data_IF_424778097298
#
_entry.id   IF_424778097298
#
_cell.length_a   1.000
_cell.length_b   1.000
_cell.length_c   1.000
_cell.angle_alpha   90.00
_cell.angle_beta   90.00
_cell.angle_gamma   90.00
#
_symmetry.space_group_name_H-M   'P 1'
#
loop_
_entity.id
_entity.type
_entity.pdbx_description
1 polymer ?
#
# COMPACT_ATOMS: atom_id res chain seq x y z
N UNK A 1 32.20 -15.97 -0.48
CA UNK A 1 30.90 -16.12 -0.01
C UNK A 1 30.07 -14.69 -0.62
N UNK A 2 29.20 -15.23 -1.49
CA UNK A 2 28.59 -14.32 -2.57
C UNK A 2 27.16 -13.85 -1.37
N UNK A 3 27.70 -12.43 -1.37
CA UNK A 3 26.82 -11.30 -0.68
C UNK A 3 26.08 -11.28 -1.67
N UNK A 4 24.89 -12.02 -1.51
CA UNK A 4 23.40 -11.70 -2.91
C UNK A 4 23.04 -10.56 -1.58
N UNK A 5 23.41 -9.59 -2.54
CA UNK A 5 22.28 -8.14 -2.30
C UNK A 5 21.16 -8.01 -2.54
N UNK A 6 20.27 -8.71 -1.93
CA UNK A 6 19.18 -9.27 -2.30
C UNK A 6 18.03 -7.89 -2.48
N UNK A 7 18.21 -7.08 -3.69
CA UNK A 7 18.08 -5.46 -3.71
C UNK A 7 16.24 -5.91 -4.30
N UNK A 8 15.61 -7.31 -3.20
CA UNK A 8 14.09 -7.27 -3.28
C UNK A 8 13.69 -6.13 -2.14
N UNK A 9 12.06 -5.95 -2.78
CA UNK A 9 11.52 -5.19 -1.92
C UNK A 9 11.51 -6.04 -0.33
N UNK A 10 11.33 -5.18 0.50
CA UNK A 10 11.39 -5.84 1.66
C UNK A 10 10.07 -5.14 2.46
N UNK A 11 9.08 -5.98 3.22
CA UNK A 11 7.64 -5.23 3.69
C UNK A 11 8.34 -5.36 4.94
N UNK A 12 9.27 -5.81 5.95
CA UNK A 12 9.25 -5.18 6.93
C UNK A 12 9.75 -3.75 7.01
N UNK A 13 10.52 -3.44 6.12
CA UNK A 13 10.64 -1.93 6.02
C UNK A 13 9.68 -1.29 5.55
N UNK A 14 9.09 -1.10 5.08
CA UNK A 14 7.95 -0.99 4.42
C UNK A 14 6.65 -0.60 5.34
N UNK A 15 6.41 -1.92 6.55
CA UNK A 15 5.76 -1.34 7.47
C UNK A 15 6.41 -0.89 8.45
N UNK A 16 7.56 -0.68 9.15
CA UNK A 16 8.00 0.20 9.86
C UNK A 16 7.94 1.60 8.99
N UNK A 17 8.08 2.13 8.01
CA UNK A 17 7.64 3.24 7.64
C UNK A 17 6.45 3.69 7.74
N UNK A 18 5.35 2.75 7.31
CA UNK A 18 4.05 3.04 7.68
C UNK A 18 3.79 3.74 9.05
N UNK A 19 4.08 2.66 10.30
CA UNK A 19 4.32 2.76 11.65
C UNK A 19 4.73 4.25 11.88
N UNK A 20 5.94 4.47 11.09
CA UNK A 20 6.32 5.78 11.44
C UNK A 20 5.29 7.01 10.85
N UNK A 21 5.13 6.81 8.99
CA UNK A 21 4.01 7.37 9.22
C UNK A 21 2.59 7.96 9.91
N UNK A 22 2.34 6.86 10.25
CA UNK A 22 0.68 6.83 10.92
C UNK A 22 1.21 8.12 12.52
N UNK A 23 2.51 8.40 13.16
CA UNK A 23 2.74 8.74 14.08
C UNK A 23 2.41 10.55 13.98
N UNK A 24 1.98 10.85 12.68
CA UNK A 24 1.85 12.03 12.34
C UNK A 24 0.07 12.62 12.45
N UNK A 25 -0.87 11.16 12.69
CA UNK A 25 -2.05 10.92 12.96
C UNK A 25 -2.64 11.01 14.48
N UNK A 26 -3.53 11.36 14.45
CA UNK A 26 -4.25 11.16 16.10
C UNK A 26 -4.93 9.73 16.56
N UNK A 27 -4.00 8.84 16.69
CA UNK A 27 -4.70 7.65 17.25
C UNK A 27 -5.59 7.10 18.54
N UNK A 28 -5.93 8.40 18.74
CA UNK A 28 -7.08 8.47 19.78
C UNK A 28 -8.54 8.79 19.21
N UNK A 29 -8.53 9.02 17.63
CA UNK A 29 -9.39 9.00 16.88
C UNK A 29 -9.98 7.36 16.49
N UNK A 30 -11.45 7.25 16.29
CA UNK A 30 -11.63 6.02 16.55
C UNK A 30 -11.78 5.82 14.34
N UNK A 31 -11.84 6.74 13.92
CA UNK A 31 -11.76 6.33 12.54
C UNK A 31 -9.98 6.37 11.76
N UNK A 32 -9.47 6.78 12.29
CA UNK A 32 -7.96 6.48 12.23
C UNK A 32 -7.70 4.57 12.63
N UNK A 33 -8.40 4.72 13.77
CA UNK A 33 -7.50 4.00 14.30
C UNK A 33 -8.40 2.42 13.95
N UNK A 34 -9.65 2.79 13.11
CA UNK A 34 -10.87 1.51 12.09
C UNK A 34 -10.04 1.44 11.01
N UNK A 35 -8.96 2.60 10.59
CA UNK A 35 -8.69 2.08 9.01
C UNK A 35 -7.01 1.68 9.25
N UNK A 36 -6.71 1.96 10.28
CA UNK A 36 -5.70 1.01 11.07
C UNK A 36 -5.88 -0.41 10.66
N UNK A 37 -6.78 -0.45 11.92
CA UNK A 37 -7.25 -2.22 11.47
C UNK A 37 -7.65 -2.30 9.89
N UNK A 38 -8.31 -2.21 9.40
CA UNK A 38 -8.67 -2.27 8.25
C UNK A 38 -7.56 -2.34 6.76
N UNK A 39 -6.29 -1.70 6.96
CA UNK A 39 -5.07 -1.51 7.00
C UNK A 39 -4.33 -3.06 6.64
N UNK A 40 -4.10 -3.57 7.85
CA UNK A 40 -3.43 -4.82 8.64
C UNK A 40 -4.44 -5.92 7.95
N UNK A 41 -5.92 -5.62 8.20
CA UNK A 41 -6.67 -6.68 7.65
C UNK A 41 -6.45 -6.68 5.79
N UNK A 42 -6.32 -6.13 5.08
CA UNK A 42 -5.99 -6.10 4.23
C UNK A 42 -4.48 -7.15 3.77
N UNK A 43 -3.43 -6.34 4.48
CA UNK A 43 -2.24 -7.23 4.21
C UNK A 43 -2.23 -8.73 4.95
N UNK A 44 -2.87 -8.99 5.68
CA UNK A 44 -3.33 -10.35 6.12
C UNK A 44 -3.87 -10.96 5.34
N UNK A 45 -5.20 -10.49 4.64
CA UNK A 45 -5.58 -11.43 3.19
C UNK A 45 -5.18 -11.51 2.07
N UNK A 46 -4.16 -10.18 1.78
CA UNK A 46 -3.04 -10.34 0.58
C UNK A 46 -2.00 -11.62 0.75
N UNK A 47 -2.06 -11.67 2.12
CA UNK A 47 -0.84 -12.70 2.54
C UNK A 47 -1.42 -14.11 2.00
N UNK A 48 -2.72 -14.59 2.74
CA UNK A 48 -3.58 -15.66 3.17
C UNK A 48 -3.99 -16.23 1.69
N UNK A 49 -3.99 -15.07 0.50
CA UNK A 49 -4.39 -15.86 -0.53
C UNK A 49 -2.87 -15.78 -1.61
N UNK A 50 -2.25 -15.02 -1.51
CA UNK A 50 -0.77 -14.77 -2.25
C UNK A 50 -0.35 -16.78 -1.58
N UNK A 51 -0.61 -16.55 -0.55
CA UNK A 51 0.15 -18.34 -0.23
C UNK A 51 -1.08 -19.74 -0.64
N UNK A 52 -2.15 -19.59 -0.60
CA UNK A 52 -2.99 -20.10 -1.56
C UNK A 52 -3.13 -20.58 -3.25
N UNK A 53 -2.86 -19.24 -3.36
CA UNK A 53 -2.40 -18.81 -4.97
C UNK A 53 -0.43 -19.75 -5.41
N UNK A 54 0.05 -19.98 -4.50
CA UNK A 54 1.53 -20.55 -4.36
C UNK A 54 1.73 -18.93 -5.16
N UNK A 55 2.22 -18.14 -5.15
CA UNK A 55 2.60 -17.32 -5.52
C UNK A 55 4.01 -17.14 -4.99
N UNK A 56 4.86 -16.46 -5.55
CA UNK A 56 6.57 -15.90 -5.61
C UNK A 56 6.66 -15.66 -4.30
N UNK A 57 7.71 -15.66 -3.60
CA UNK A 57 8.30 -14.76 -2.44
C UNK A 57 8.32 -13.55 -2.57
N UNK A 58 8.57 -13.01 -4.07
CA UNK A 58 8.74 -11.79 -4.68
C UNK A 58 7.22 -11.34 -4.69
N UNK A 59 6.21 -11.59 -5.60
CA UNK A 59 4.68 -11.27 -5.62
C UNK A 59 3.67 -11.44 -4.55
N UNK A 60 4.26 -12.06 -3.70
CA UNK A 60 3.60 -12.04 -2.30
C UNK A 60 4.14 -10.96 -1.36
N UNK A 61 5.09 -10.31 -1.50
CA UNK A 61 5.36 -9.10 -0.75
C UNK A 61 5.11 -7.76 -1.37
N UNK A 62 5.06 -8.29 -2.77
CA UNK A 62 4.35 -7.13 -3.33
C UNK A 62 3.06 -6.77 -3.11
N UNK A 63 2.26 -7.94 -2.61
CA UNK A 63 0.66 -7.61 -2.74
C UNK A 63 0.72 -7.24 -1.25
N UNK A 64 1.50 -7.62 -0.11
CA UNK A 64 1.51 -6.90 1.29
C UNK A 64 2.05 -5.27 0.87
N UNK A 65 2.68 -5.03 0.31
CA UNK A 65 2.55 -3.73 0.28
C UNK A 65 1.74 -2.89 -0.67
N UNK A 66 1.26 -3.10 -1.11
CA UNK A 66 0.04 -2.95 -1.93
C UNK A 66 -0.95 -3.07 -1.19
N UNK A 67 -1.46 -3.88 -0.34
CA UNK A 67 -2.59 -3.80 0.40
C UNK A 67 -2.11 -2.80 2.15
N UNK A 68 -0.70 -2.50 2.20
CA UNK A 68 -0.28 -1.42 3.12
C UNK A 68 -0.75 -0.03 2.40
N UNK A 69 -0.30 0.19 1.15
CA UNK A 69 -0.14 1.23 1.00
C UNK A 69 -1.04 1.89 0.56
N UNK A 70 -2.70 1.38 -0.40
CA UNK A 70 -3.92 1.24 -1.08
C UNK A 70 -4.88 2.07 -0.50
N UNK A 71 -4.80 2.36 1.12
CA UNK A 71 -5.33 3.47 1.43
C UNK A 71 -5.14 5.10 1.68
N UNK A 72 -3.37 5.08 1.78
CA UNK A 72 -2.67 5.90 2.22
C UNK A 72 -3.61 7.18 2.43
N UNK A 73 -4.12 7.64 1.01
CA UNK A 73 -4.71 8.94 1.22
C UNK A 73 -6.14 9.05 2.02
N UNK A 74 -6.37 7.74 2.49
CA UNK A 74 -7.63 7.79 3.63
C UNK A 74 -7.49 8.87 4.81
N UNK A 75 -5.58 8.83 5.31
CA UNK A 75 -5.60 9.23 6.45
C UNK A 75 -5.33 10.61 6.57
N UNK A 76 -5.39 11.15 5.33
CA UNK A 76 -4.89 12.72 5.53
C UNK A 76 -6.45 13.18 5.20
N UNK A 77 -7.04 12.37 4.16
CA UNK A 77 -8.92 12.65 4.66
C UNK A 77 -9.08 12.91 5.53
N UNK A 78 -9.21 11.56 6.61
CA UNK A 78 -9.76 11.78 7.93
C UNK A 78 -9.09 12.98 8.54
N UNK A 79 -7.86 13.62 8.39
CA UNK A 79 -7.17 14.62 9.35
C UNK A 79 -7.56 15.67 8.72
N UNK A 80 -8.38 15.88 7.78
CA UNK A 80 -8.71 16.89 7.54
C UNK A 80 -10.41 17.87 7.42
N UNK A 81 -10.85 16.18 7.03
CA UNK A 81 -12.11 16.34 7.11
C UNK A 81 -13.02 15.37 8.28
N UNK A 82 -12.22 14.26 8.77
CA UNK A 82 -13.12 13.40 9.94
C UNK A 82 -14.40 13.06 9.29
N UNK A 83 -13.96 12.24 7.80
CA UNK A 83 -15.04 11.85 7.07
C UNK A 83 -14.53 10.72 5.97
N UNK A 84 -15.21 10.00 5.80
CA UNK A 84 -14.95 9.18 4.47
C UNK A 84 -15.94 8.70 3.29
N UNK A 85 -16.31 10.11 3.56
CA UNK A 85 -17.37 10.79 2.28
C UNK A 85 -16.54 10.99 1.16
N UNK A 86 -16.80 10.56 0.04
CA UNK A 86 -16.28 10.31 -1.72
C UNK A 86 -16.06 12.17 -1.89
N UNK A 87 -17.08 12.61 -1.53
CA UNK A 87 -17.54 14.24 -1.92
C UNK A 87 -16.05 14.98 -1.47
N UNK A 88 -15.70 14.49 -0.31
CA UNK A 88 -14.92 15.24 0.68
C UNK A 88 -13.28 15.89 0.21
N UNK A 89 -13.12 14.27 -0.62
CA UNK A 89 -11.58 13.83 -1.13
C UNK A 89 -11.39 13.02 -2.08
N UNK A 90 -11.07 12.65 -2.99
CA UNK A 90 -10.66 11.74 -3.64
C UNK A 90 -9.23 11.26 -2.89
N UNK A 91 -9.33 10.26 -2.10
CA UNK A 91 -8.46 9.77 -1.28
C UNK A 91 -7.45 8.69 -1.98
N UNK A 92 -7.74 8.42 -3.51
CA UNK A 92 -7.01 7.52 -4.25
C UNK A 92 -6.21 8.53 -4.72
N UNK A 93 -6.60 9.12 -5.66
CA UNK A 93 -5.60 9.95 -6.22
C UNK A 93 -4.65 10.91 -5.34
N UNK A 94 -5.30 10.94 -4.20
CA UNK A 94 -4.64 12.25 -3.74
C UNK A 94 -3.09 11.16 -2.66
N UNK A 95 -3.52 9.62 -2.72
CA UNK A 95 -2.67 8.38 -2.17
C UNK A 95 -1.16 8.57 -3.12
N UNK A 96 -1.85 8.09 -4.40
CA UNK A 96 -1.04 8.39 -5.48
C UNK A 96 0.21 9.77 -5.34
N UNK A 97 -0.40 10.82 -5.09
CA UNK A 97 -0.22 12.13 -5.43
C UNK A 97 1.23 12.29 -4.27
N UNK A 98 0.71 11.65 -2.55
CA UNK A 98 1.83 11.41 -1.81
C UNK A 98 3.09 10.42 -2.28
N UNK A 99 2.73 9.43 -2.48
CA UNK A 99 3.69 8.94 -2.77
C UNK A 99 4.43 9.02 -3.76
N UNK A 100 3.73 9.42 -4.77
CA UNK A 100 4.83 9.23 -6.05
C UNK A 100 4.91 10.62 -6.75
N UNK A 101 4.67 11.95 -5.95
CA UNK A 101 4.76 12.90 -6.41
C UNK A 101 6.50 14.02 -5.32
N UNK A 102 6.67 14.56 -6.02
CA UNK A 102 7.99 15.02 -5.63
C UNK A 102 8.05 16.68 -5.49
N UNK A 103 7.35 17.45 -5.38
CA UNK A 103 6.44 18.71 -5.34
C UNK A 103 7.10 19.36 -4.18
N UNK A 104 7.50 18.05 -3.03
CA UNK A 104 8.91 19.14 -1.98
C UNK A 104 9.73 17.83 -1.51
N UNK A 105 10.51 17.69 -2.16
CA UNK A 105 11.84 16.88 -2.67
C UNK A 105 11.35 15.21 -2.18
N UNK A 106 9.84 15.06 -1.14
CA UNK A 106 9.51 13.83 -0.46
C UNK A 106 8.49 12.73 -1.11
N UNK A 107 9.46 11.98 -2.36
CA UNK A 107 9.21 10.68 -2.39
C UNK A 107 9.12 9.86 -1.73
N UNK A 108 7.95 9.30 -0.99
CA UNK A 108 7.67 8.97 0.19
C UNK A 108 7.24 7.31 -0.45
N UNK A 109 7.26 7.07 -1.55
CA UNK A 109 7.55 5.22 -2.44
C UNK A 109 8.98 4.96 -1.78
N UNK A 110 10.16 5.96 -1.67
CA UNK A 110 11.36 5.51 -1.96
C UNK A 110 11.73 5.15 -0.43
N UNK A 111 10.68 5.82 0.41
CA UNK A 111 11.02 5.69 1.90
C UNK A 111 10.26 4.66 2.40
N UNK A 112 9.12 4.28 2.01
CA UNK A 112 8.47 3.03 2.07
C UNK A 112 9.25 1.58 1.58
N UNK A 113 9.84 1.76 0.75
CA UNK A 113 10.43 0.55 -0.94
C UNK A 113 11.63 1.44 -1.36
N UNK A 114 12.78 0.81 -0.19
CA UNK A 114 13.94 1.79 -0.71
C UNK A 114 14.00 1.52 -1.77
N UNK A 115 14.06 -0.37 -2.33
CA UNK A 115 15.11 -0.89 -3.51
C UNK A 115 14.02 -0.08 -4.76
N UNK A 116 12.68 0.47 -4.64
CA UNK A 116 13.09 1.11 -5.88
C UNK A 116 13.73 2.12 -6.39
N UNK A 117 14.49 2.60 -5.57
CA UNK A 117 15.41 3.43 -6.20
C UNK A 117 15.94 2.92 -7.14
N UNK A 118 17.01 1.84 -7.18
CA UNK A 118 17.66 1.58 -8.13
C UNK A 118 16.93 0.49 -9.25
N UNK A 119 15.54 0.93 -9.12
CA UNK A 119 14.80 -0.18 -9.84
C UNK A 119 13.50 0.22 -10.41
N UNK A 120 13.82 1.21 -11.86
CA UNK A 120 12.90 1.91 -12.38
C UNK A 120 11.72 0.95 -12.67
N UNK A 121 11.70 -0.46 -12.73
CA UNK A 121 10.49 -0.97 -13.06
C UNK A 121 9.57 -1.53 -12.08
N UNK A 122 10.44 -1.13 -10.43
CA UNK A 122 9.77 -1.94 -9.52
C UNK A 122 8.85 -0.53 -8.92
N UNK A 123 8.99 0.51 -9.22
CA UNK A 123 8.67 1.87 -9.03
C UNK A 123 7.21 1.73 -9.89
N UNK A 124 7.36 1.67 -11.43
CA UNK A 124 6.39 1.62 -12.43
C UNK A 124 5.32 0.47 -12.05
N UNK A 125 5.65 -0.41 -11.45
CA UNK A 125 4.96 -1.48 -11.35
C UNK A 125 3.71 -1.07 -10.02
N UNK A 126 4.50 -1.34 -8.92
CA UNK A 126 3.87 -0.46 -7.88
C UNK A 126 2.99 0.79 -7.72
N UNK A 127 3.34 1.63 -8.70
CA UNK A 127 2.96 3.20 -9.39
C UNK A 127 1.57 2.63 -10.16
N UNK A 128 1.27 1.51 -10.99
CA UNK A 128 0.92 1.36 -12.11
C UNK A 128 -0.44 0.44 -10.77
N UNK A 129 -0.36 -0.13 -10.07
CA UNK A 129 -0.97 -1.02 -9.56
C UNK A 129 -1.72 -0.17 -8.35
N UNK A 130 -1.48 0.99 -7.78
CA UNK A 130 -1.70 2.15 -6.78
C UNK A 130 -2.22 3.04 -7.73
N UNK A 131 -2.31 3.42 -8.72
CA UNK A 131 -2.98 4.43 -9.77
C UNK A 131 -4.17 3.62 -10.08
N UNK A 132 -4.73 2.48 -9.90
CA UNK A 132 -5.92 1.95 -10.96
C UNK A 132 -6.76 2.58 -10.15
N UNK A 133 -8.32 2.82 -10.57
CA UNK A 133 -9.54 3.31 -10.02
C UNK A 133 -9.39 2.38 -8.38
N UNK A 134 -10.33 2.96 -7.91
CA UNK A 134 -10.52 1.92 -6.24
C UNK A 134 -11.37 0.79 -6.58
N UNK A 135 -12.07 1.06 -7.54
CA UNK A 135 -13.42 0.03 -7.57
C UNK A 135 -12.26 -1.15 -8.52
N UNK A 136 -11.25 -0.43 -9.34
CA UNK A 136 -10.64 -1.69 -10.45
C UNK A 136 -9.30 -2.32 -9.68
N UNK A 137 -8.80 -1.37 -8.55
CA UNK A 137 -7.87 -2.02 -7.57
C UNK A 137 -8.23 -3.36 -7.00
N UNK A 138 -9.74 -2.99 -6.45
CA UNK A 138 -10.54 -3.64 -5.36
C UNK A 138 -11.01 -4.68 -6.38
N UNK A 139 -11.20 -4.61 -8.29
CA UNK A 139 -11.27 -5.49 -8.84
C UNK A 139 -10.30 -6.63 -9.57
N UNK A 140 -9.03 -5.81 -9.17
CA UNK A 140 -7.81 -6.65 -9.90
C UNK A 140 -7.55 -7.18 -8.40
N UNK A 141 -7.18 -7.03 -7.24
CA UNK A 141 -7.38 -7.96 -6.20
C UNK A 141 -8.35 -8.26 -5.61
N UNK A 142 -9.52 -8.17 -6.63
CA UNK A 142 -10.70 -8.77 -6.15
C UNK A 142 -10.74 -9.99 -7.05
N UNK A 143 -10.53 -9.90 -8.27
CA UNK A 143 -10.41 -10.64 -10.03
C UNK A 143 -9.32 -11.41 -9.27
N UNK A 144 -7.90 -11.23 -8.60
CA UNK A 144 -7.05 -12.54 -8.40
C UNK A 144 -7.39 -12.79 -6.45
N UNK A 145 -8.15 -12.06 -6.05
CA UNK A 145 -8.46 -12.50 -4.90
C UNK A 145 -9.54 -13.44 -4.92
N UNK A 146 -11.06 -13.07 -5.67
CA UNK A 146 -12.42 -13.98 -5.91
C UNK A 146 -12.62 -14.88 -6.91
N UNK A 147 -11.83 -14.74 -8.01
CA UNK A 147 -12.30 -16.01 -9.09
C UNK A 147 -11.03 -17.02 -8.56
N UNK A 148 -10.42 -17.57 -7.37
CA UNK A 148 -9.92 -18.75 -7.38
C UNK A 148 -10.32 -18.84 -5.76
N UNK A 149 -11.27 -18.31 -4.95
CA UNK A 149 -11.90 -18.17 -3.87
C UNK A 149 -13.45 -19.35 -3.64
N UNK A 150 -13.42 -19.89 -4.86
CA UNK A 150 -14.81 -20.49 -5.43
C UNK A 150 -14.53 -22.05 -6.15
N UNK A 151 -13.17 -22.44 -6.17
CA UNK A 151 -12.52 -23.70 -6.11
C UNK A 151 -12.20 -24.91 -5.08
#
# INVERSE_FOLDING_TARGET
MCNENTNSMDYYTARQQFNNYLKDYDNHNDKIRLKIVHTYGIVKESTDISSRMQLSEEDTTLAKIIGLLHDIGRFEQLKRFDSFLTDTMNHAAYGVKILFNNDNGTNLIRRFVPQTVDKVGAEVKLQHQLCLPSDERISLLYVYFFTFSVL
#
